data_IF_095173155004
#
_entry.id   IF_095173155004
#
_cell.length_a   1.000
_cell.length_b   1.000
_cell.length_c   1.000
_cell.angle_alpha   90.00
_cell.angle_beta   90.00
_cell.angle_gamma   90.00
#
_symmetry.space_group_name_H-M   'P 1'
#
loop_
_entity.id
_entity.type
_entity.pdbx_description
1 polymer ?
#
# COMPACT_ATOMS: atom_id res chain seq x y z
N UNK A 1 -6.24 10.20 19.13
CA UNK A 1 -6.17 10.83 17.86
C UNK A 1 -4.81 10.35 17.22
N UNK A 2 -4.55 9.11 16.28
CA UNK A 2 -3.98 8.54 15.72
C UNK A 2 -2.93 9.29 15.06
N UNK A 3 -1.64 9.19 14.83
CA UNK A 3 -0.05 9.82 14.29
C UNK A 3 -0.74 9.60 12.86
N UNK A 4 -1.18 8.36 12.25
CA UNK A 4 -1.77 8.45 10.95
C UNK A 4 -2.21 9.61 10.15
N UNK A 5 -2.87 10.24 11.37
CA UNK A 5 -3.50 11.26 10.65
C UNK A 5 -2.81 12.71 10.12
N UNK A 6 -1.67 13.00 11.16
CA UNK A 6 -0.48 14.01 10.62
C UNK A 6 0.10 13.45 9.90
N UNK A 7 0.61 11.86 9.52
CA UNK A 7 1.55 12.03 8.12
C UNK A 7 0.62 12.12 6.73
N UNK A 8 -0.41 11.73 7.06
CA UNK A 8 -1.37 12.26 5.32
C UNK A 8 -1.43 13.74 5.19
N UNK A 9 -2.10 14.34 6.37
CA UNK A 9 -2.12 16.02 6.41
C UNK A 9 -0.95 16.82 5.78
N UNK A 10 0.40 16.00 6.29
CA UNK A 10 1.71 16.73 5.97
C UNK A 10 1.69 16.63 4.65
N UNK A 11 1.53 15.46 3.68
CA UNK A 11 1.42 14.59 2.36
C UNK A 11 1.11 15.50 1.41
N UNK A 12 -0.23 15.90 1.83
CA UNK A 12 -1.39 16.74 1.03
C UNK A 12 -0.82 18.12 1.12
N UNK A 13 -0.47 18.41 2.00
CA UNK A 13 0.07 19.72 1.98
C UNK A 13 1.40 19.90 0.83
N UNK A 14 2.40 19.26 1.15
CA UNK A 14 3.05 19.48 0.56
C UNK A 14 2.84 19.09 -1.38
N UNK A 15 2.11 18.12 -1.42
CA UNK A 15 1.25 18.21 -2.66
C UNK A 15 0.55 19.73 -3.50
N UNK A 16 0.03 20.04 -2.39
CA UNK A 16 -1.04 20.99 -3.30
C UNK A 16 0.58 22.51 -3.14
N UNK A 17 1.23 22.75 -2.60
CA UNK A 17 2.51 23.70 -2.64
C UNK A 17 3.17 23.09 -4.23
N UNK A 18 3.45 22.07 -4.06
CA UNK A 18 4.19 21.65 -5.88
C UNK A 18 3.34 21.84 -7.20
N UNK A 19 1.99 21.51 -6.83
CA UNK A 19 0.72 21.88 -7.90
C UNK A 19 0.59 23.24 -8.18
N UNK A 20 1.02 24.20 -7.05
CA UNK A 20 0.93 25.67 -7.26
C UNK A 20 2.10 26.84 -7.90
N UNK A 21 2.45 25.82 -8.56
CA UNK A 21 3.49 26.98 -9.93
C UNK A 21 3.35 26.77 -11.01
N UNK A 22 2.12 27.34 -12.25
CA UNK A 22 1.81 27.76 -13.31
C UNK A 22 2.30 29.11 -14.06
N UNK A 23 3.06 29.07 -15.03
CA UNK A 23 4.19 29.57 -15.57
C UNK A 23 4.36 31.13 -15.79
N UNK A 24 4.84 32.09 -14.86
CA UNK A 24 4.94 33.52 -15.34
C UNK A 24 5.58 33.89 -17.04
N UNK A 25 4.84 33.94 -17.85
CA UNK A 25 5.52 34.30 -19.01
C UNK A 25 5.68 36.18 -18.47
N UNK A 26 7.51 36.30 -18.71
CA UNK A 26 8.00 37.28 -18.86
C UNK A 26 9.26 37.12 -19.62
N UNK A 27 8.85 37.79 -20.91
CA UNK A 27 10.46 37.97 -22.19
C UNK A 27 10.80 39.10 -21.71
N UNK A 28 12.02 39.22 -21.18
CA UNK A 28 13.30 40.54 -20.97
C UNK A 28 14.42 40.07 -21.21
N UNK A 29 15.02 40.56 -21.98
CA UNK A 29 16.65 40.18 -22.64
C UNK A 29 17.28 40.04 -21.65
N UNK A 30 18.89 38.66 -21.96
CA UNK A 30 19.87 38.59 -21.77
C UNK A 30 20.65 37.84 -20.38
N UNK A 31 21.22 37.32 -20.33
CA UNK A 31 22.02 36.55 -21.71
C UNK A 31 22.40 35.04 -21.06
N UNK A 32 23.28 34.38 -21.73
CA UNK A 32 23.66 32.62 -21.76
C UNK A 32 24.38 32.83 -20.66
N UNK A 33 23.86 32.42 -19.51
CA UNK A 33 24.60 31.58 -18.15
C UNK A 33 24.55 30.21 -18.29
N UNK A 34 26.06 29.78 -18.91
CA UNK A 34 25.90 28.35 -18.78
C UNK A 34 25.57 27.48 -17.58
N UNK A 35 24.55 26.82 -18.03
CA UNK A 35 23.95 25.28 -16.95
C UNK A 35 25.19 24.78 -16.48
N UNK A 36 25.74 25.17 -15.05
CA UNK A 36 26.91 24.19 -14.62
C UNK A 36 26.74 22.66 -14.52
N UNK A 37 26.73 22.33 -15.33
CA UNK A 37 26.43 20.54 -15.72
C UNK A 37 27.07 20.08 -14.24
N UNK A 38 26.05 19.25 -13.35
CA UNK A 38 26.87 18.56 -12.43
C UNK A 38 28.15 17.66 -12.89
N UNK A 39 29.40 18.26 -12.18
CA UNK A 39 30.44 17.29 -11.92
C UNK A 39 30.08 16.13 -12.13
N UNK A 40 30.98 15.09 -12.62
CA UNK A 40 30.71 13.92 -12.74
C UNK A 40 30.81 13.41 -11.47
N UNK A 41 31.82 13.92 -10.48
CA UNK A 41 32.16 13.62 -9.05
C UNK A 41 30.84 14.13 -8.03
N UNK A 42 30.10 14.95 -8.41
CA UNK A 42 29.05 15.49 -7.58
C UNK A 42 27.64 13.98 -8.05
N UNK A 43 28.02 14.03 -8.77
CA UNK A 43 26.75 12.41 -9.16
C UNK A 43 27.42 11.30 -8.74
N UNK A 44 28.02 11.16 -8.88
CA UNK A 44 29.28 9.87 -7.87
C UNK A 44 28.30 10.22 -6.42
N UNK A 45 28.91 11.48 -5.68
CA UNK A 45 28.58 11.52 -4.30
C UNK A 45 27.51 11.30 -3.69
N UNK A 46 26.43 12.02 -4.96
CA UNK A 46 25.05 11.55 -4.86
C UNK A 46 24.46 9.85 -5.08
N UNK A 47 25.13 9.44 -5.88
CA UNK A 47 24.50 8.31 -5.94
C UNK A 47 25.11 7.13 -4.52
N UNK A 48 26.39 7.63 -3.70
CA UNK A 48 26.55 7.27 -2.71
C UNK A 48 25.93 7.46 -1.61
N UNK A 49 25.62 8.58 -1.39
CA UNK A 49 24.71 9.06 -0.06
C UNK A 49 23.10 8.41 0.03
N UNK A 50 22.58 8.16 -1.15
CA UNK A 50 21.41 7.31 -1.76
C UNK A 50 21.60 6.22 -1.34
N UNK A 51 22.67 5.32 -1.57
CA UNK A 51 22.92 3.91 -1.50
C UNK A 51 23.20 3.85 0.36
N UNK A 52 23.96 4.41 1.08
CA UNK A 52 24.20 4.76 2.39
C UNK A 52 22.37 5.17 3.10
N UNK A 53 21.62 5.52 3.16
CA UNK A 53 20.34 6.18 3.36
C UNK A 53 19.54 4.77 3.38
N UNK A 54 19.46 4.38 1.62
CA UNK A 54 18.77 2.98 1.83
C UNK A 54 19.50 1.53 2.22
N UNK A 55 20.62 1.80 2.77
CA UNK A 55 21.05 0.88 3.82
C UNK A 55 20.93 1.44 5.53
N UNK A 56 20.93 2.39 5.42
CA UNK A 56 20.31 2.67 6.82
C UNK A 56 18.63 2.29 6.88
N UNK A 57 17.53 2.46 6.04
CA UNK A 57 16.45 2.36 6.42
C UNK A 57 16.45 0.91 6.23
N UNK A 58 17.12 0.46 5.79
CA UNK A 58 16.89 -1.64 5.64
C UNK A 58 17.17 -2.07 6.91
N UNK A 59 18.29 -1.37 8.00
CA UNK A 59 18.60 -1.60 8.86
C UNK A 59 17.97 -1.53 10.43
N UNK A 60 16.77 -0.86 9.98
CA UNK A 60 15.48 -0.29 11.74
C UNK A 60 15.27 -2.07 11.01
N UNK A 61 15.72 -3.20 12.17
CA UNK A 61 14.95 -4.35 12.64
C UNK A 61 13.52 -3.99 12.76
N UNK A 62 12.90 -5.34 11.60
CA UNK A 62 11.53 -5.20 11.33
C UNK A 62 11.34 -5.31 13.07
N UNK A 63 10.39 -5.07 13.51
CA UNK A 63 9.60 -5.13 14.72
C UNK A 63 8.66 -5.96 14.57
N UNK A 64 8.17 -7.17 13.98
CA UNK A 64 7.29 -7.81 13.70
C UNK A 64 6.11 -7.38 14.61
N UNK A 65 5.29 -7.19 14.32
CA UNK A 65 3.90 -6.53 15.18
C UNK A 65 3.79 -8.38 16.01
N UNK A 66 3.59 -8.27 17.47
CA UNK A 66 3.77 -9.74 17.87
C UNK A 66 2.75 -9.98 17.32
N UNK A 67 2.56 -11.67 17.34
CA UNK A 67 1.78 -12.83 16.06
C UNK A 67 0.26 -12.59 17.09
N UNK A 68 -0.14 -11.77 16.55
CA UNK A 68 -1.56 -12.48 17.02
C UNK A 68 -1.86 -14.04 17.04
N UNK A 69 -2.38 -14.12 18.19
CA UNK A 69 -2.59 -15.48 17.75
C UNK A 69 -4.33 -15.79 18.17
N UNK A 70 -4.61 -15.33 16.72
CA UNK A 70 -5.81 -15.15 16.34
C UNK A 70 -6.77 -16.71 17.40
N UNK A 71 -7.73 -17.16 17.88
CA UNK A 71 -8.47 -18.24 18.44
C UNK A 71 -9.16 -18.83 17.07
N UNK A 72 -8.96 -20.15 17.19
CA UNK A 72 -9.52 -20.87 16.44
C UNK A 72 -10.58 -20.62 15.31
N UNK A 73 -10.40 -19.93 14.07
CA UNK A 73 -11.46 -19.11 13.30
C UNK A 73 -11.96 -20.25 12.69
N UNK A 74 -13.33 -19.94 13.21
CA UNK A 74 -13.88 -21.34 12.25
C UNK A 74 -14.57 -21.29 10.98
N UNK A 75 -14.92 -22.15 10.13
CA UNK A 75 -15.12 -21.46 8.67
C UNK A 75 -16.24 -20.92 8.23
N UNK A 76 -16.62 -20.65 7.30
CA UNK A 76 -17.60 -19.22 6.94
C UNK A 76 -18.75 -20.19 6.92
N UNK A 77 -19.97 -19.53 7.41
CA UNK A 77 -21.63 -19.90 6.90
C UNK A 77 -21.56 -20.01 5.67
N UNK A 78 -22.19 -20.80 4.77
CA UNK A 78 -22.55 -20.79 3.19
C UNK A 78 -23.52 -19.60 3.10
N UNK A 79 -23.18 -19.20 1.81
CA UNK A 79 -24.08 -18.62 1.45
C UNK A 79 -24.57 -19.01 0.20
N UNK A 80 -26.35 -18.80 0.43
CA UNK A 80 -27.23 -19.23 -0.63
C UNK A 80 -27.62 -17.52 -1.84
N UNK A 81 -27.39 -16.87 -1.24
CA UNK A 81 -27.74 -15.86 -2.09
C UNK A 81 -29.27 -15.29 -1.90
N UNK A 82 -29.77 -16.14 -0.84
CA UNK A 82 -31.43 -15.50 -0.54
C UNK A 82 -31.41 -14.19 0.33
N UNK A 83 -30.17 -13.64 1.17
CA UNK A 83 -30.06 -12.60 1.97
C UNK A 83 -29.00 -11.77 1.51
N UNK A 84 -29.45 -10.91 0.65
CA UNK A 84 -28.02 -10.03 0.13
C UNK A 84 -27.38 -9.00 1.43
N UNK A 85 -28.23 -8.72 2.24
CA UNK A 85 -26.98 -8.04 2.84
C UNK A 85 -26.10 -8.74 3.82
N UNK A 86 -26.26 -10.20 4.13
CA UNK A 86 -25.03 -10.91 4.61
C UNK A 86 -23.76 -11.21 3.69
N UNK A 87 -23.67 -10.61 2.35
CA UNK A 87 -23.01 -10.94 1.27
C UNK A 87 -21.41 -10.38 2.16
N UNK A 88 -21.74 -8.78 2.48
CA UNK A 88 -20.53 -8.58 3.52
C UNK A 88 -19.98 -9.80 4.37
N UNK A 89 -20.69 -9.96 5.64
CA UNK A 89 -20.39 -10.61 6.19
C UNK A 89 -19.50 -11.68 6.03
N UNK A 90 -20.28 -12.51 4.79
CA UNK A 90 -19.72 -13.61 4.14
C UNK A 90 -18.23 -13.35 3.91
N UNK A 91 -17.83 -12.08 3.13
CA UNK A 91 -16.73 -11.72 2.22
C UNK A 91 -15.62 -11.40 3.36
N UNK A 92 -16.33 -10.64 4.28
CA UNK A 92 -15.32 -10.58 5.96
C UNK A 92 -14.69 -12.07 6.39
N UNK A 93 -15.51 -12.66 6.75
CA UNK A 93 -15.42 -14.06 6.85
C UNK A 93 -14.20 -14.84 6.61
N UNK A 94 -14.42 -14.57 5.15
CA UNK A 94 -13.02 -15.34 4.29
C UNK A 94 -11.97 -14.44 4.00
N UNK A 95 -11.72 -12.98 3.95
CA UNK A 95 -10.73 -12.50 4.59
C UNK A 95 -9.82 -13.04 5.81
N UNK A 96 -10.82 -13.07 6.89
CA UNK A 96 -10.08 -13.32 8.27
C UNK A 96 -9.60 -14.29 8.06
N UNK A 97 -9.75 -15.66 6.96
CA UNK A 97 -9.07 -16.69 7.08
C UNK A 97 -7.95 -16.48 6.00
N UNK A 98 -8.36 -16.00 5.20
CA UNK A 98 -6.90 -15.64 3.72
C UNK A 98 -5.81 -14.84 4.69
N UNK A 99 -5.77 -13.54 5.83
CA UNK A 99 -5.09 -13.31 6.49
C UNK A 99 -4.73 -14.25 7.56
N UNK A 100 -5.02 -14.99 8.26
CA UNK A 100 -4.92 -15.98 9.36
C UNK A 100 -3.86 -17.16 8.78
N UNK A 101 -4.26 -17.53 7.69
CA UNK A 101 -3.08 -18.54 7.25
C UNK A 101 -2.76 -18.31 5.53
N UNK A 102 -1.61 -17.49 6.12
CA UNK A 102 -0.91 -16.97 4.63
C UNK A 102 0.30 -18.13 3.67
N UNK A 103 0.23 -18.98 4.33
CA UNK A 103 0.77 -19.92 3.05
C UNK A 103 0.20 -20.91 2.81
N UNK A 104 -1.21 -20.97 2.88
CA UNK A 104 -1.91 -21.86 2.49
C UNK A 104 -2.93 -20.86 1.47
N UNK A 105 -3.28 -19.32 1.83
CA UNK A 105 -3.78 -18.79 1.09
C UNK A 105 -2.70 -17.58 0.26
N UNK A 106 -1.96 -17.82 0.13
CA UNK A 106 -0.75 -16.85 -0.72
C UNK A 106 -1.24 -16.86 -1.84
N UNK A 107 -1.83 -17.29 -2.53
CA UNK A 107 -2.33 -17.96 -4.19
C UNK A 107 -4.27 -16.90 -4.01
N UNK A 108 -4.00 -16.16 -4.71
CA UNK A 108 -5.78 -15.79 -5.35
C UNK A 108 -6.58 -17.02 -5.50
N UNK A 109 -5.88 -18.10 -6.73
CA UNK A 109 -6.88 -19.37 -7.27
C UNK A 109 -7.53 -19.65 -5.81
N UNK A 110 -6.55 -20.29 -4.56
CA UNK A 110 -7.17 -20.77 -3.64
C UNK A 110 -7.79 -20.20 -3.08
N UNK A 111 -7.99 -18.34 -2.31
CA UNK A 111 -8.59 -17.86 -1.57
C UNK A 111 -10.18 -18.07 -2.91
N UNK A 112 -10.11 -17.79 -4.11
CA UNK A 112 -11.20 -18.10 -4.58
C UNK A 112 -11.86 -19.39 -4.68
N UNK A 113 -11.34 -20.41 -5.20
CA UNK A 113 -11.44 -21.88 -4.77
C UNK A 113 -12.41 -22.06 -3.49
N UNK A 114 -11.61 -21.33 -2.50
CA UNK A 114 -12.27 -21.83 -1.40
C UNK A 114 -13.65 -21.45 -0.86
N UNK A 115 -13.43 -19.50 -1.30
CA UNK A 115 -15.06 -18.76 -1.14
C UNK A 115 -16.16 -19.53 -1.88
N UNK A 116 -15.59 -19.72 -2.98
CA UNK A 116 -16.36 -20.81 -4.05
C UNK A 116 -17.13 -22.35 -3.53
N UNK A 117 -16.88 -22.57 -2.72
CA UNK A 117 -16.92 -23.94 -1.87
C UNK A 117 -18.28 -23.55 -1.25
N UNK A 118 -17.95 -22.44 -0.39
CA UNK A 118 -19.06 -21.82 0.11
C UNK A 118 -20.55 -21.60 -0.16
N UNK A 119 -20.79 -21.62 -1.53
CA UNK A 119 -21.27 -20.80 -2.51
C UNK A 119 -22.58 -21.81 -2.67
N UNK A 120 -23.79 -21.60 -2.16
CA UNK A 120 -24.63 -22.70 -2.61
C UNK A 120 -26.00 -21.53 -2.90
N UNK A 121 -27.11 -22.82 -3.53
CA UNK A 121 -28.01 -22.27 -3.78
C UNK A 121 -28.23 -21.32 -5.18
N UNK A 122 -28.34 -20.06 -4.81
CA UNK A 122 -28.85 -19.29 -6.15
C UNK A 122 -27.34 -18.49 -6.57
N UNK A 123 -26.83 -18.61 -5.08
CA UNK A 123 -25.04 -17.91 -5.04
C UNK A 123 -23.88 -18.88 -6.01
N UNK A 124 -24.33 -20.23 -6.10
CA UNK A 124 -23.84 -21.10 -7.04
C UNK A 124 -23.70 -21.23 -8.33
N UNK A 125 -24.45 -20.63 -8.39
CA UNK A 125 -24.88 -20.66 -10.13
C UNK A 125 -24.44 -19.49 -11.15
#
# INVERSE_FOLDING_TARGET
>A
MSQSYLNLSLVLLQLHHRLSLKPTLAQSNQPVSHQSEPSLLAIMQQMTQIMANLQAASSSESSRPPAFNTPSIKAPECFDGTQPFKVGSFIQSCQLIFHNDPPNFFQDRKKFLYATSFLIGRAAK
#
